data_IF_736826707669
#
_entry.id   IF_736826707669
#
_cell.length_a   1.000
_cell.length_b   1.000
_cell.length_c   1.000
_cell.angle_alpha   90.00
_cell.angle_beta   90.00
_cell.angle_gamma   90.00
#
_symmetry.space_group_name_H-M   'P 1'
#
loop_
_entity.id
_entity.type
_entity.pdbx_description
1 polymer ?
#
# COMPACT_ATOMS: atom_id res chain seq x y z
N UNK A 1 13.75 -2.92 8.43
CA UNK A 1 12.92 -4.17 8.94
C UNK A 1 11.25 -4.09 7.80
N UNK A 2 10.72 -2.94 8.52
CA UNK A 2 9.54 -2.61 8.04
C UNK A 2 9.13 -2.25 6.48
N UNK A 3 10.28 -1.67 5.53
CA UNK A 3 10.27 -1.89 4.41
C UNK A 3 10.60 -2.75 3.60
N UNK A 4 11.32 -3.61 4.06
CA UNK A 4 11.64 -5.64 3.23
C UNK A 4 10.07 -6.40 3.20
N UNK A 5 9.38 -5.61 4.63
CA UNK A 5 8.37 -6.56 4.84
C UNK A 5 6.95 -5.96 3.77
N UNK A 6 7.09 -4.32 3.96
CA UNK A 6 6.56 -3.57 2.54
C UNK A 6 6.47 -4.29 1.09
N UNK A 7 7.79 -4.13 0.54
CA UNK A 7 7.91 -5.04 -0.46
C UNK A 7 7.61 -6.43 -1.15
N UNK A 8 7.44 -7.34 0.37
CA UNK A 8 7.11 -8.70 0.27
C UNK A 8 5.42 -8.72 0.48
N UNK A 9 4.68 -8.06 1.44
CA UNK A 9 2.86 -7.80 0.77
C UNK A 9 2.86 -7.56 -0.56
N UNK A 10 3.50 -6.19 -1.43
CA UNK A 10 3.46 -5.60 -2.25
C UNK A 10 3.46 -6.51 -3.32
N UNK A 11 4.41 -7.74 -3.31
CA UNK A 11 4.57 -8.52 -4.19
C UNK A 11 3.89 -10.02 -4.05
N UNK A 12 3.03 -9.65 -2.84
CA UNK A 12 2.33 -10.89 -2.97
C UNK A 12 0.46 -10.73 -2.78
N UNK A 13 -0.32 -10.97 -3.21
CA UNK A 13 -1.95 -10.37 -3.41
C UNK A 13 -2.84 -11.04 -2.83
N UNK A 14 -2.23 -11.76 -1.73
CA UNK A 14 -3.54 -12.35 -0.72
C UNK A 14 -3.13 -12.05 0.23
N UNK A 15 -3.09 -10.77 0.66
CA UNK A 15 -3.00 -10.11 1.98
C UNK A 15 -3.54 -9.13 2.34
N UNK A 16 -5.24 -9.18 1.80
CA UNK A 16 -6.47 -8.35 2.44
C UNK A 16 -6.54 -8.65 3.99
N UNK A 17 -6.04 -9.54 4.56
CA UNK A 17 -5.62 -10.01 6.22
C UNK A 17 -4.76 -9.30 7.13
N UNK A 18 -3.59 -8.46 5.80
CA UNK A 18 -2.39 -7.46 6.88
C UNK A 18 -2.38 -6.06 6.78
N UNK A 19 -3.36 -5.42 5.93
CA UNK A 19 -4.00 -4.08 5.92
C UNK A 19 -4.12 -2.72 6.80
N UNK A 20 -4.05 -3.85 8.22
CA UNK A 20 -4.69 -2.67 9.08
C UNK A 20 -3.38 -2.95 10.07
N UNK A 21 -1.78 -2.43 9.98
CA UNK A 21 -0.80 -2.64 11.13
C UNK A 21 -0.39 -1.39 11.31
N UNK A 22 -0.97 -0.22 11.29
CA UNK A 22 -0.83 0.89 12.21
C UNK A 22 -1.36 1.06 13.39
N UNK A 23 -1.84 0.66 14.56
CA UNK A 23 -1.84 0.32 15.73
C UNK A 23 -2.14 -1.01 16.34
N UNK A 24 -1.32 -1.56 17.31
CA UNK A 24 -1.54 -2.51 18.31
C UNK A 24 -0.04 -3.25 18.78
N UNK A 25 0.32 -2.62 20.25
CA UNK A 25 1.53 -3.07 20.64
C UNK A 25 1.78 -4.64 20.97
N UNK A 26 0.98 -5.22 20.46
CA UNK A 26 1.70 -7.06 20.87
C UNK A 26 1.01 -7.83 20.03
N UNK A 27 0.16 -7.05 19.06
CA UNK A 27 -0.15 -7.86 17.59
C UNK A 27 0.92 -7.96 16.60
N UNK A 28 1.83 -7.14 16.68
CA UNK A 28 2.70 -6.99 16.31
C UNK A 28 3.76 -8.24 15.79
N UNK A 29 4.28 -8.86 17.17
CA UNK A 29 5.22 -9.72 16.92
C UNK A 29 4.68 -11.14 16.77
N UNK A 30 3.84 -11.16 16.48
CA UNK A 30 2.56 -12.76 16.23
C UNK A 30 2.23 -12.70 14.51
N UNK A 31 1.98 -10.87 14.40
CA UNK A 31 1.85 -11.05 12.49
C UNK A 31 3.02 -11.48 12.11
N UNK A 32 4.24 -10.63 12.85
CA UNK A 32 5.80 -10.52 12.06
C UNK A 32 5.92 -12.06 12.02
N UNK A 33 5.96 -12.96 13.07
CA UNK A 33 6.06 -14.56 12.90
C UNK A 33 5.18 -14.92 11.80
N UNK A 34 4.30 -14.21 11.82
CA UNK A 34 3.07 -15.23 10.41
C UNK A 34 3.75 -14.91 9.10
N UNK A 35 4.02 -13.90 9.21
CA UNK A 35 4.75 -13.12 7.48
C UNK A 35 5.70 -14.33 7.61
N UNK A 36 6.30 -14.44 8.60
CA UNK A 36 7.82 -15.45 8.54
C UNK A 36 7.33 -16.43 7.96
N UNK A 37 6.80 -17.33 8.91
CA UNK A 37 5.87 -18.79 8.71
C UNK A 37 5.54 -18.79 7.26
N UNK A 38 4.83 -17.82 6.60
CA UNK A 38 4.18 -17.60 5.50
C UNK A 38 5.63 -17.54 4.42
N UNK A 39 6.12 -16.87 4.19
CA UNK A 39 6.92 -16.79 3.64
C UNK A 39 8.28 -18.10 3.67
N UNK A 40 8.44 -18.75 5.06
CA UNK A 40 9.10 -20.30 4.87
C UNK A 40 8.64 -21.12 3.90
N UNK A 41 6.99 -21.21 4.27
CA UNK A 41 6.19 -22.30 3.71
C UNK A 41 5.38 -22.03 2.48
N UNK A 42 5.47 -20.98 2.04
CA UNK A 42 5.91 -20.50 0.11
C UNK A 42 6.31 -20.25 -0.06
N UNK A 43 7.67 -20.57 -0.50
CA UNK A 43 8.83 -19.76 -1.65
C UNK A 43 8.37 -19.90 -2.73
N UNK A 44 7.36 -20.57 -3.39
CA UNK A 44 7.40 -20.22 -4.91
C UNK A 44 5.96 -19.34 -5.38
N UNK A 45 5.44 -18.69 -4.67
CA UNK A 45 4.76 -17.89 -4.09
C UNK A 45 5.43 -16.50 -4.22
N UNK A 46 5.13 -15.92 -5.64
CA UNK A 46 5.98 -14.38 -5.77
C UNK A 46 5.07 -13.51 -6.87
N UNK A 47 5.30 -12.51 -7.53
CA UNK A 47 5.17 -12.13 -8.69
C UNK A 47 6.39 -11.87 -9.80
N UNK A 48 6.21 -12.68 -10.89
CA UNK A 48 7.31 -13.26 -11.74
C UNK A 48 6.99 -11.67 -12.65
N UNK A 49 8.45 -10.82 -12.61
CA UNK A 49 8.70 -9.85 -13.81
C UNK A 49 9.11 -10.04 -14.49
N UNK A 50 8.66 -9.84 -15.91
CA UNK A 50 8.73 -10.63 -17.20
C UNK A 50 10.04 -9.61 -17.62
N UNK A 51 10.86 -10.52 -17.73
CA UNK A 51 12.35 -10.09 -18.32
C UNK A 51 11.99 -8.90 -19.59
N UNK A 52 11.52 -9.45 -20.39
CA UNK A 52 10.78 -8.10 -21.69
C UNK A 52 10.10 -7.20 -21.25
N UNK A 53 9.75 -7.14 -20.33
CA UNK A 53 8.78 -5.90 -20.35
C UNK A 53 9.92 -4.55 -19.81
N UNK A 54 9.64 -3.33 -20.67
CA UNK A 54 10.01 -2.37 -20.22
C UNK A 54 9.99 -1.95 -18.78
N UNK A 55 11.00 -1.82 -18.18
CA UNK A 55 11.14 -1.04 -16.89
C UNK A 55 10.40 0.28 -16.72
N UNK A 56 9.40 0.28 -16.71
CA UNK A 56 8.53 1.52 -16.74
C UNK A 56 7.76 1.61 -15.32
N UNK A 57 8.56 2.35 -14.50
CA UNK A 57 7.27 3.12 -13.00
C UNK A 57 6.57 3.84 -13.71
N UNK A 58 5.17 3.14 -13.37
CA UNK A 58 3.95 3.93 -13.21
C UNK A 58 3.25 4.05 -11.84
N UNK A 59 2.64 5.04 -11.26
CA UNK A 59 2.12 5.79 -10.17
C UNK A 59 0.80 5.67 -10.23
N UNK A 60 0.01 5.39 -9.59
CA UNK A 60 -1.25 5.90 -9.67
C UNK A 60 -1.85 6.21 -8.24
N UNK A 61 -2.68 7.78 -8.20
CA UNK A 61 -3.17 7.64 -7.10
C UNK A 61 -4.61 8.58 -7.60
N UNK A 62 -5.59 8.09 -6.07
CA UNK A 62 -6.61 8.47 -5.19
C UNK A 62 -6.58 9.02 -4.53
N UNK A 63 -7.96 9.87 -4.50
CA UNK A 63 -8.58 10.24 -3.36
C UNK A 63 -10.07 9.64 -2.84
N UNK A 64 -10.28 8.91 -1.95
CA UNK A 64 -11.26 8.44 -1.51
C UNK A 64 -12.14 9.54 -0.70
N UNK A 65 -13.95 10.24 -1.11
CA UNK A 65 -14.38 11.34 0.01
C UNK A 65 -14.18 10.95 1.42
N UNK A 66 -14.75 12.23 2.24
CA UNK A 66 -14.08 11.41 3.42
C UNK A 66 -15.04 10.81 4.67
N UNK A 67 -14.76 10.11 5.27
CA UNK A 67 -16.21 9.49 6.55
C UNK A 67 -16.77 10.61 7.15
N UNK A 68 -17.91 10.45 7.47
CA UNK A 68 -18.73 11.29 8.63
C UNK A 68 -18.99 11.44 9.39
N UNK A 69 -17.40 10.83 10.13
CA UNK A 69 -16.95 10.98 11.50
C UNK A 69 -16.02 12.32 11.50
N UNK A 70 -15.25 11.83 10.88
CA UNK A 70 -14.08 12.77 11.16
C UNK A 70 -13.92 13.64 9.55
N UNK A 71 -14.85 13.46 8.67
CA UNK A 71 -14.60 14.52 7.08
C UNK A 71 -13.21 13.89 6.78
N UNK A 72 -11.87 13.33 7.13
CA UNK A 72 -10.78 13.41 6.27
C UNK A 72 -11.49 11.98 5.45
N UNK A 73 -10.56 12.63 4.20
CA UNK A 73 -10.31 12.38 2.80
C UNK A 73 -9.28 10.69 3.09
N UNK A 74 -8.95 9.67 2.06
CA UNK A 74 -8.50 8.82 2.14
C UNK A 74 -7.69 8.99 0.75
N UNK A 75 -6.38 8.88 1.04
CA UNK A 75 -5.67 8.45 0.13
C UNK A 75 -4.98 7.86 0.08
N UNK A 76 -5.37 7.28 -1.50
CA UNK A 76 -4.43 5.46 -1.92
C UNK A 76 -3.14 5.83 -2.86
N UNK A 77 -2.39 5.37 -3.30
CA UNK A 77 -1.05 5.19 -3.95
C UNK A 77 -1.29 3.46 -4.38
N UNK A 78 -0.51 3.44 -5.79
CA UNK A 78 -0.03 2.10 -6.44
C UNK A 78 0.97 2.47 -7.23
N UNK A 79 1.95 1.65 -7.18
CA UNK A 79 3.06 1.55 -8.01
C UNK A 79 3.21 0.51 -8.80
N UNK A 80 3.38 0.46 -9.87
CA UNK A 80 3.49 -0.60 -11.01
C UNK A 80 4.82 -0.42 -11.27
N UNK A 81 5.56 -1.57 -11.66
CA UNK A 81 7.17 -1.50 -12.43
C UNK A 81 6.18 -2.68 -13.41
N UNK A 82 6.42 -1.63 -15.07
CA UNK A 82 5.77 -2.70 -16.08
C UNK A 82 4.66 -2.65 -15.71
N UNK A 83 3.77 -4.34 -16.16
CA UNK A 83 2.62 -4.51 -15.44
C UNK A 83 2.70 -5.32 -14.02
N UNK A 84 3.40 -5.00 -13.52
CA UNK A 84 3.28 -5.85 -11.77
C UNK A 84 3.08 -5.02 -11.15
N UNK A 85 2.56 -4.94 -9.87
CA UNK A 85 2.08 -4.12 -9.13
C UNK A 85 3.79 -4.13 -7.73
N UNK A 86 4.18 -3.15 -7.80
CA UNK A 86 5.26 -3.55 -6.48
C UNK A 86 5.04 -2.43 -5.23
N UNK A 87 4.27 -1.66 -5.24
CA UNK A 87 3.92 -0.98 -3.98
C UNK A 87 2.26 -0.37 -4.04
N UNK A 88 1.56 -0.80 -3.14
CA UNK A 88 0.90 0.15 -3.01
C UNK A 88 0.18 0.71 -1.04
N UNK A 89 -0.18 1.66 -1.23
CA UNK A 89 -0.59 1.96 0.27
C UNK A 89 -2.44 3.18 0.21
N UNK A 90 -2.60 2.92 1.81
CA UNK A 90 -3.92 3.61 2.16
C UNK A 90 -3.30 4.25 3.40
N UNK A 91 -4.10 5.94 3.29
CA UNK A 91 -3.90 6.23 4.50
C UNK A 91 -4.48 7.39 4.16
N UNK A 92 -5.04 8.12 5.78
CA UNK A 92 -6.05 8.65 5.79
C UNK A 92 -5.18 10.19 5.86
N UNK A 93 -6.19 11.21 4.64
CA UNK A 93 -5.12 12.22 5.27
C UNK A 93 -5.06 13.14 6.34
N UNK A 94 -4.51 13.87 6.26
CA UNK A 94 -4.15 14.63 7.38
C UNK A 94 -4.94 15.88 7.93
N UNK A 95 -5.23 16.92 6.25
CA UNK A 95 -6.40 17.62 6.66
C UNK A 95 -8.05 17.42 6.09
N UNK A 96 -8.60 18.32 6.64
CA UNK A 96 -9.93 17.84 5.64
C UNK A 96 -10.47 18.86 4.49
N UNK A 97 -10.44 17.56 3.09
CA UNK A 97 -10.90 18.39 2.20
C UNK A 97 -12.12 18.31 1.90
N UNK A 98 -12.50 19.83 1.46
CA UNK A 98 -14.18 20.25 1.40
C UNK A 98 -14.27 20.00 0.04
N UNK A 99 -14.13 19.42 -0.93
CA UNK A 99 -14.33 18.54 -2.49
C UNK A 99 -13.41 17.60 -2.47
N UNK A 100 -13.91 16.90 -3.32
CA UNK A 100 -12.99 15.32 -4.20
C UNK A 100 -11.54 15.94 -4.85
N UNK A 101 -12.10 17.61 -5.41
CA UNK A 101 -10.78 17.57 -6.42
C UNK A 101 -9.47 18.20 -5.31
N UNK A 102 -10.04 18.91 -4.17
CA UNK A 102 -8.82 19.03 -3.29
C UNK A 102 -8.36 17.98 -2.55
N UNK A 103 -9.35 16.64 -2.36
CA UNK A 103 -8.88 15.04 -2.17
C UNK A 103 -7.96 15.10 -2.97
N UNK A 104 -8.01 14.59 -4.05
CA UNK A 104 -6.84 14.52 -5.01
C UNK A 104 -5.71 15.40 -5.40
N UNK A 105 -6.12 17.11 -5.25
CA UNK A 105 -4.90 17.68 -5.20
C UNK A 105 -3.68 17.44 -4.03
N UNK A 106 -4.49 16.96 -2.77
CA UNK A 106 -3.36 17.06 -1.55
C UNK A 106 -3.10 15.41 -2.07
N UNK A 107 -3.35 14.57 -2.73
CA UNK A 107 -2.90 13.29 -2.60
C UNK A 107 -1.75 13.15 -3.96
N UNK A 108 -2.09 13.87 -4.92
CA UNK A 108 -1.39 14.39 -6.09
C UNK A 108 0.06 14.97 -5.03
N UNK A 109 0.24 16.12 -4.49
CA UNK A 109 1.13 16.37 -3.67
C UNK A 109 1.95 16.25 -2.26
N UNK A 110 1.22 14.58 -2.24
CA UNK A 110 2.13 13.88 -0.97
C UNK A 110 2.63 13.17 -1.85
N UNK A 111 2.50 12.64 -3.43
CA UNK A 111 3.52 11.81 -3.79
C UNK A 111 4.73 12.39 -4.25
N UNK A 112 4.82 13.60 -4.33
CA UNK A 112 6.33 14.68 -5.14
C UNK A 112 6.88 14.90 -3.75
N UNK A 113 6.67 14.70 -2.59
CA UNK A 113 7.62 15.29 -1.57
C UNK A 113 8.42 14.18 -0.91
#
# INVERSE_FOLDING_TARGET
MIGSLLYLTATRSDSSRFAFVRDTRTSHRQAVKRIFRYLKFTPKLGFWYSSGSSLSLREFLDADAGSRIDRKSTSGTCQLLGTSLIYWSSHKQDSVSLSTIEAEYITAASCCS
#
